data_IF_282549205662
#
_entry.id   IF_282549205662
#
_cell.length_a   1.000
_cell.length_b   1.000
_cell.length_c   1.000
_cell.angle_alpha   90.00
_cell.angle_beta   90.00
_cell.angle_gamma   90.00
#
_symmetry.space_group_name_H-M   'P 1'
#
loop_
_entity.id
_entity.type
_entity.pdbx_description
1 polymer ?
#
# COMPACT_ATOMS: atom_id res chain seq x y z
N UNK A 1 46.82 -25.16 5.48
CA UNK A 1 45.86 -25.31 6.55
C UNK A 1 44.33 -24.79 5.70
N UNK A 2 43.56 -25.70 5.65
CA UNK A 2 42.26 -25.78 5.35
C UNK A 2 41.19 -24.67 6.22
N UNK A 3 40.90 -23.62 5.68
CA UNK A 3 39.81 -22.99 6.56
C UNK A 3 38.41 -23.17 6.03
N UNK A 4 38.33 -23.90 6.89
CA UNK A 4 36.81 -24.71 7.09
C UNK A 4 35.48 -23.45 6.98
N UNK A 5 34.81 -22.95 5.97
CA UNK A 5 33.44 -22.44 5.68
C UNK A 5 32.18 -22.68 6.62
N UNK A 6 32.41 -22.32 7.79
CA UNK A 6 30.93 -22.49 8.66
C UNK A 6 29.54 -22.82 7.96
N UNK A 7 28.96 -22.97 7.39
CA UNK A 7 27.69 -23.39 6.54
C UNK A 7 25.94 -22.72 7.83
N UNK A 8 25.94 -21.61 8.03
CA UNK A 8 24.77 -21.29 8.49
C UNK A 8 23.54 -21.87 7.65
N UNK A 9 22.83 -22.92 9.20
CA UNK A 9 22.02 -23.73 8.96
C UNK A 9 20.47 -22.91 8.53
N UNK A 10 19.91 -22.43 7.82
CA UNK A 10 18.38 -21.80 7.93
C UNK A 10 17.35 -22.02 8.66
N UNK A 11 17.02 -21.72 9.92
CA UNK A 11 15.70 -22.25 10.50
C UNK A 11 14.86 -22.50 10.21
N UNK A 12 14.82 -23.36 9.78
CA UNK A 12 13.26 -23.68 9.22
C UNK A 12 12.26 -22.74 9.74
N UNK A 13 11.62 -22.51 9.00
CA UNK A 13 10.25 -22.01 9.17
C UNK A 13 9.30 -22.40 10.83
N UNK A 14 9.23 -21.69 11.40
CA UNK A 14 8.08 -22.26 12.52
C UNK A 14 7.34 -22.82 12.21
N UNK A 15 6.43 -23.83 12.37
CA UNK A 15 4.96 -23.78 12.38
C UNK A 15 4.53 -23.01 12.85
N UNK A 16 2.75 -22.44 12.46
CA UNK A 16 2.13 -20.94 13.44
C UNK A 16 1.75 -21.57 14.66
N UNK A 17 1.87 -21.08 15.54
CA UNK A 17 1.63 -22.15 16.84
C UNK A 17 -0.09 -21.68 17.28
N UNK A 18 -0.93 -22.60 17.23
CA UNK A 18 -2.38 -22.54 17.77
C UNK A 18 -2.83 -22.63 18.90
N UNK A 19 -3.08 -21.33 19.64
CA UNK A 19 -3.70 -21.06 21.05
C UNK A 19 -4.97 -22.11 20.73
N UNK A 20 -5.05 -22.87 21.49
CA UNK A 20 -6.53 -23.76 21.24
C UNK A 20 -7.07 -23.69 22.26
N UNK A 21 -8.53 -23.09 22.67
CA UNK A 21 -9.34 -23.29 23.91
C UNK A 21 -10.47 -24.63 23.22
N UNK A 22 -10.78 -25.09 25.00
CA UNK A 22 -11.45 -26.26 25.54
C UNK A 22 -13.01 -25.43 24.52
N UNK A 23 -13.32 -26.86 23.57
CA UNK A 23 -14.93 -26.94 23.67
C UNK A 23 -15.72 -28.19 23.65
N UNK A 24 -16.86 -28.33 23.59
CA UNK A 24 -17.40 -29.52 23.58
C UNK A 24 -17.17 -30.65 23.47
N UNK A 25 -17.60 -31.90 23.86
CA UNK A 25 -17.06 -32.99 23.55
C UNK A 25 -15.09 -33.29 23.66
N UNK A 26 -14.72 -32.45 24.74
CA UNK A 26 -12.96 -32.51 24.41
C UNK A 26 -12.30 -32.25 23.13
N UNK A 27 -13.39 -31.34 22.02
CA UNK A 27 -12.32 -30.38 20.94
C UNK A 27 -11.81 -29.96 21.51
N UNK A 28 -11.33 -29.16 20.51
CA UNK A 28 -10.53 -27.77 20.56
C UNK A 28 -10.95 -26.75 19.32
N UNK A 29 -11.12 -25.50 19.77
CA UNK A 29 -11.29 -24.97 18.75
C UNK A 29 -9.83 -23.69 18.79
N UNK A 30 -9.64 -22.99 17.66
CA UNK A 30 -8.58 -22.10 17.81
C UNK A 30 -8.34 -21.48 16.43
N UNK A 31 -7.35 -20.47 16.35
CA UNK A 31 -7.81 -19.16 14.93
C UNK A 31 -6.15 -19.71 13.99
N UNK A 32 -5.93 -20.08 13.52
CA UNK A 32 -5.03 -20.09 12.16
C UNK A 32 -5.04 -19.30 11.09
N UNK A 33 -4.35 -18.41 10.50
CA UNK A 33 -4.52 -17.65 9.33
C UNK A 33 -5.76 -16.53 8.79
N UNK A 34 -6.59 -16.52 9.80
CA UNK A 34 -7.57 -15.96 10.05
C UNK A 34 -8.52 -16.40 10.22
N UNK A 35 -8.69 -17.51 10.03
CA UNK A 35 -9.92 -18.77 9.79
C UNK A 35 -9.80 -19.87 11.59
N UNK A 36 -11.20 -20.06 11.52
CA UNK A 36 -11.47 -21.16 12.73
C UNK A 36 -11.05 -22.32 11.53
N UNK A 37 -10.23 -23.09 12.53
CA UNK A 37 -9.73 -24.35 12.83
C UNK A 37 -10.20 -25.41 14.25
N UNK A 38 -9.93 -26.74 14.09
CA UNK A 38 -10.39 -27.68 15.53
C UNK A 38 -9.33 -28.69 15.37
N UNK A 39 -9.52 -29.23 16.61
CA UNK A 39 -8.95 -30.07 17.00
C UNK A 39 -10.02 -31.12 17.51
N UNK A 40 -9.65 -33.00 17.58
CA UNK A 40 -10.64 -33.71 17.84
C UNK A 40 -9.97 -34.10 19.09
N UNK A 41 -10.41 -35.05 20.12
CA UNK A 41 -10.06 -35.00 21.59
C UNK A 41 -8.88 -36.35 21.50
N UNK A 42 -8.37 -36.82 20.39
CA UNK A 42 -6.90 -36.89 19.91
C UNK A 42 -5.79 -35.74 20.08
N UNK A 43 -5.89 -34.54 20.12
CA UNK A 43 -5.19 -33.44 20.17
C UNK A 43 -4.79 -33.49 18.62
N UNK A 44 -5.58 -34.16 17.25
CA UNK A 44 -5.27 -33.95 15.88
C UNK A 44 -6.23 -32.81 15.06
N UNK A 45 -5.70 -31.68 14.56
CA UNK A 45 -6.48 -30.92 13.67
C UNK A 45 -6.61 -31.48 12.54
N UNK A 46 -8.41 -31.58 12.53
CA UNK A 46 -9.39 -31.65 11.71
C UNK A 46 -9.29 -30.78 10.38
N UNK A 47 -9.20 -31.00 9.36
CA UNK A 47 -9.47 -30.68 7.95
C UNK A 47 -10.38 -29.85 7.58
N UNK A 48 -11.36 -30.04 8.71
CA UNK A 48 -12.89 -29.07 8.37
C UNK A 48 -13.64 -29.16 10.21
N UNK A 49 -13.91 -27.82 10.27
CA UNK A 49 -14.79 -28.05 11.58
C UNK A 49 -16.14 -28.12 11.51
N UNK A 50 -16.50 -29.21 12.29
CA UNK A 50 -17.78 -29.58 12.03
C UNK A 50 -18.84 -29.06 12.39
N UNK A 51 -20.21 -29.33 11.57
CA UNK A 51 -21.39 -28.34 11.49
C UNK A 51 -21.60 -27.64 13.34
N UNK A 52 -22.14 -28.97 13.78
CA UNK A 52 -22.37 -28.54 15.38
C UNK A 52 -21.39 -27.81 16.30
N UNK A 53 -19.83 -27.94 15.65
CA UNK A 53 -19.03 -27.24 16.62
C UNK A 53 -19.43 -25.87 16.22
N UNK A 54 -19.27 -25.76 14.83
CA UNK A 54 -19.17 -24.39 14.34
C UNK A 54 -20.65 -23.61 15.00
N UNK A 55 -21.58 -24.13 15.24
CA UNK A 55 -23.05 -23.93 15.81
C UNK A 55 -23.00 -23.34 17.40
N UNK A 56 -21.71 -23.27 18.18
CA UNK A 56 -21.33 -23.11 19.89
C UNK A 56 -20.85 -21.30 19.29
N UNK A 57 -21.38 -21.29 20.64
CA UNK A 57 -20.99 -19.65 20.75
C UNK A 57 -19.66 -19.46 20.90
N UNK A 58 -18.54 -20.32 21.26
CA UNK A 58 -17.08 -20.22 21.10
C UNK A 58 -16.58 -20.11 19.84
N UNK A 59 -17.17 -20.89 18.92
CA UNK A 59 -17.42 -20.60 17.34
C UNK A 59 -17.17 -19.42 17.20
N UNK A 60 -18.62 -18.80 17.26
CA UNK A 60 -19.21 -17.70 16.73
C UNK A 60 -18.38 -16.63 17.35
N UNK A 61 -18.14 -16.47 18.70
CA UNK A 61 -16.86 -15.51 18.79
C UNK A 61 -15.53 -15.54 18.14
N UNK A 62 -15.31 -16.33 17.83
CA UNK A 62 -14.05 -16.45 17.36
C UNK A 62 -14.45 -16.47 15.93
N UNK A 63 -15.05 -16.56 15.28
CA UNK A 63 -15.70 -15.77 13.53
C UNK A 63 -15.45 -14.33 14.03
N UNK A 64 -16.06 -13.89 14.96
CA UNK A 64 -16.17 -12.47 15.55
C UNK A 64 -14.75 -11.74 15.18
N UNK A 65 -14.42 -12.66 16.08
CA UNK A 65 -12.85 -12.25 16.04
C UNK A 65 -11.67 -12.25 15.05
N UNK A 66 -12.13 -13.16 14.14
CA UNK A 66 -11.65 -13.49 12.58
C UNK A 66 -11.75 -12.14 11.88
N UNK A 67 -13.23 -11.73 11.79
CA UNK A 67 -13.39 -10.31 11.06
C UNK A 67 -12.96 -9.07 11.26
N UNK A 68 -12.75 -9.19 12.84
CA UNK A 68 -12.26 -7.95 13.62
C UNK A 68 -10.32 -7.69 13.30
N UNK A 69 -9.87 -9.22 13.19
CA UNK A 69 -8.52 -8.97 12.96
C UNK A 69 -8.30 -8.35 11.46
N UNK A 70 -9.15 -9.35 10.68
CA UNK A 70 -9.00 -8.93 8.65
C UNK A 70 -9.37 -7.39 8.53
N UNK A 71 -10.41 -6.68 9.66
CA UNK A 71 -10.48 -5.52 9.77
C UNK A 71 -9.37 -4.34 9.94
N UNK A 72 -8.59 -4.92 11.44
CA UNK A 72 -7.54 -4.22 12.30
C UNK A 72 -6.53 -4.34 11.04
N UNK A 73 -5.99 -5.80 10.42
CA UNK A 73 -4.83 -5.65 9.18
C UNK A 73 -5.14 -4.77 8.22
N UNK A 74 -6.29 -4.49 7.91
CA UNK A 74 -6.66 -3.14 6.31
C UNK A 74 -6.83 -2.12 7.28
N UNK A 75 -7.03 -1.68 8.17
CA UNK A 75 -7.00 -0.36 9.00
C UNK A 75 -5.55 -0.34 8.74
N UNK A 76 -4.52 -0.67 9.66
CA UNK A 76 -3.43 -0.70 9.62
C UNK A 76 -2.53 -0.55 8.32
N UNK A 77 -2.51 -1.24 7.32
CA UNK A 77 -2.02 -1.23 5.94
C UNK A 77 -3.27 -0.16 5.27
N UNK A 78 -3.93 0.48 5.47
CA UNK A 78 -4.39 2.06 4.82
C UNK A 78 -3.50 2.91 5.81
N UNK A 79 -3.47 3.18 7.09
CA UNK A 79 -2.41 4.24 7.36
C UNK A 79 -1.16 4.23 7.33
N UNK A 80 -0.56 2.77 7.42
CA UNK A 80 0.85 3.10 6.57
C UNK A 80 0.44 3.48 4.94
N UNK A 81 -0.25 2.94 4.47
CA UNK A 81 -0.74 4.10 3.19
C UNK A 81 -0.27 5.17 2.95
N UNK A 82 -1.41 6.04 4.18
CA UNK A 82 -1.37 7.44 4.29
C UNK A 82 0.00 8.06 5.02
N UNK A 83 0.75 7.58 5.17
CA UNK A 83 1.78 7.82 5.94
C UNK A 83 3.00 8.01 4.84
N UNK A 84 2.68 7.08 3.61
CA UNK A 84 3.24 6.95 2.26
C UNK A 84 3.14 8.08 1.24
N UNK A 85 1.67 8.29 1.45
CA UNK A 85 1.07 9.33 0.41
C UNK A 85 1.50 10.73 0.75
N UNK A 86 1.49 11.05 2.37
CA UNK A 86 1.95 12.40 3.11
C UNK A 86 3.15 12.63 3.22
N UNK A 87 4.06 11.25 3.31
CA UNK A 87 5.35 11.54 3.71
C UNK A 87 5.58 12.17 4.80
N UNK A 88 4.64 11.97 5.97
CA UNK A 88 4.57 12.59 7.36
C UNK A 88 5.61 11.96 8.19
N UNK A 89 6.50 12.94 8.93
CA UNK A 89 7.26 12.12 10.11
C UNK A 89 6.38 11.28 11.12
N UNK A 90 7.22 10.11 11.40
CA UNK A 90 6.56 8.89 12.76
C UNK A 90 7.02 8.93 13.36
N UNK A 91 7.16 9.06 14.38
CA UNK A 91 8.09 9.15 15.71
C UNK A 91 8.27 7.42 16.01
N UNK A 92 9.18 7.48 16.44
CA UNK A 92 10.51 6.14 16.18
C UNK A 92 9.31 5.22 17.03
N UNK A 93 8.77 5.70 18.55
CA UNK A 93 8.46 5.35 19.90
C UNK A 93 6.73 4.81 19.18
N UNK A 94 6.81 5.30 18.50
CA UNK A 94 5.15 5.03 17.95
C UNK A 94 5.35 4.00 16.93
N UNK A 95 6.40 3.52 16.39
CA UNK A 95 6.68 2.55 15.13
C UNK A 95 7.12 1.18 16.75
N UNK A 96 7.70 1.59 17.34
CA UNK A 96 8.16 0.53 18.47
C UNK A 96 6.98 -0.35 18.95
N UNK A 97 6.12 0.82 19.17
CA UNK A 97 5.23 0.06 20.29
C UNK A 97 4.05 -0.83 19.41
N UNK A 98 4.02 -0.43 18.23
CA UNK A 98 3.24 -1.27 17.93
C UNK A 98 3.98 -2.11 16.73
N UNK A 99 5.40 -2.37 16.81
CA UNK A 99 5.66 -3.70 16.23
C UNK A 99 5.43 -5.30 16.82
N UNK A 100 4.95 -4.99 18.04
CA UNK A 100 4.59 -6.19 18.79
C UNK A 100 2.70 -6.99 17.81
N UNK A 101 2.30 -6.11 17.52
CA UNK A 101 1.27 -5.80 16.47
C UNK A 101 1.19 -6.60 15.26
N UNK A 102 0.94 -7.95 14.77
CA UNK A 102 1.17 -8.64 13.51
C UNK A 102 0.31 -7.75 12.58
N UNK A 103 -0.51 -6.81 12.57
CA UNK A 103 -1.05 -5.70 11.92
C UNK A 103 -0.40 -5.41 11.26
N UNK A 104 0.41 -4.39 12.42
CA UNK A 104 1.13 -3.09 11.68
C UNK A 104 2.23 -3.61 11.70
N UNK A 105 3.29 -4.41 12.15
CA UNK A 105 4.33 -4.98 11.62
C UNK A 105 4.37 -6.01 10.08
N UNK A 106 3.42 -6.16 9.50
CA UNK A 106 3.09 -6.77 7.90
C UNK A 106 2.52 -5.90 7.42
N UNK A 107 2.19 -4.59 8.04
CA UNK A 107 2.15 -3.37 6.90
C UNK A 107 3.36 -2.34 6.82
N UNK A 108 4.38 -2.45 7.80
CA UNK A 108 5.26 -1.83 7.83
C UNK A 108 6.49 -2.50 7.20
N UNK A 109 6.55 -4.08 7.49
CA UNK A 109 7.78 -4.61 7.03
C UNK A 109 8.00 -4.69 5.47
N UNK A 110 9.08 -4.26 5.01
CA UNK A 110 9.42 -3.91 3.90
C UNK A 110 9.59 -2.63 3.28
N UNK A 111 8.38 -1.81 4.06
CA UNK A 111 8.48 -0.32 3.92
C UNK A 111 9.68 0.13 3.54
N UNK A 112 10.18 0.92 2.81
CA UNK A 112 11.32 1.73 2.36
C UNK A 112 11.03 2.99 3.53
N UNK A 113 11.88 3.30 4.48
CA UNK A 113 12.27 4.34 5.79
C UNK A 113 13.46 5.07 5.85
N UNK A 114 13.15 6.04 5.54
CA UNK A 114 14.34 6.95 5.73
C UNK A 114 14.37 7.31 6.81
N UNK A 115 15.47 8.30 7.82
CA UNK A 115 15.50 8.95 9.41
C UNK A 115 15.30 10.03 8.95
N UNK A 116 14.66 10.97 9.78
CA UNK A 116 14.23 12.44 9.44
C UNK A 116 14.94 13.25 10.92
N UNK A 117 15.57 14.01 10.67
CA UNK A 117 16.12 14.75 11.72
C UNK A 117 14.85 15.54 12.56
N UNK A 118 15.48 16.24 13.88
CA UNK A 118 14.13 17.31 14.39
C UNK A 118 13.81 18.36 13.66
N UNK A 119 14.62 19.01 12.33
CA UNK A 119 14.33 19.92 11.84
C UNK A 119 13.71 19.64 10.34
N UNK A 120 13.43 18.04 10.09
CA UNK A 120 12.44 17.95 9.06
C UNK A 120 13.77 17.50 8.13
N UNK A 121 14.86 17.55 8.02
CA UNK A 121 15.91 17.04 7.12
C UNK A 121 16.08 15.71 7.14
N UNK A 122 15.96 15.19 6.03
CA UNK A 122 16.24 13.51 5.33
C UNK A 122 17.67 13.03 5.26
N UNK A 123 17.88 12.04 5.66
CA UNK A 123 19.31 11.60 5.68
C UNK A 123 18.69 10.20 4.64
N UNK A 124 19.55 10.32 3.76
CA UNK A 124 19.63 9.42 2.26
C UNK A 124 20.48 8.20 2.84
N UNK A 125 21.89 8.75 3.58
CA UNK A 125 22.36 7.73 3.64
C UNK A 125 21.80 6.18 4.52
N UNK A 126 20.99 6.64 5.43
CA UNK A 126 20.43 5.35 5.98
C UNK A 126 18.92 5.08 5.83
N UNK A 127 18.62 5.18 4.45
CA UNK A 127 17.39 4.98 3.68
C UNK A 127 17.32 3.29 3.37
N UNK A 128 16.54 2.58 3.64
CA UNK A 128 16.78 1.48 3.31
C UNK A 128 15.02 0.35 4.09
N UNK A 129 14.71 -0.75 3.32
CA UNK A 129 13.74 -1.51 3.78
C UNK A 129 13.62 -2.09 5.22
N UNK A 130 12.59 -1.67 5.57
CA UNK A 130 12.20 -1.86 7.24
C UNK A 130 12.32 -3.67 7.18
N UNK A 131 13.10 -4.10 8.53
CA UNK A 131 13.10 -5.23 8.67
C UNK A 131 13.03 -5.44 9.88
N UNK A 132 13.22 -5.04 11.24
CA UNK A 132 12.84 -4.96 12.27
C UNK A 132 12.93 -4.03 13.40
N UNK A 133 12.51 -3.56 14.32
CA UNK A 133 12.07 -2.66 15.43
C UNK A 133 12.25 -3.52 16.59
N UNK A 134 13.76 -2.90 17.40
CA UNK A 134 13.73 -3.20 18.25
C UNK A 134 14.37 -2.33 19.68
N UNK A 135 13.52 -1.88 20.36
CA UNK A 135 13.84 -0.35 21.60
C UNK A 135 15.08 -0.34 22.05
N UNK A 136 15.76 -1.22 22.11
CA UNK A 136 17.44 -0.78 22.39
C UNK A 136 18.29 -0.84 21.40
N UNK A 137 18.22 -1.21 20.04
CA UNK A 137 18.81 -1.08 18.90
C UNK A 137 18.20 0.09 18.18
N UNK A 138 17.04 0.48 18.15
CA UNK A 138 16.24 1.11 17.08
C UNK A 138 15.66 0.30 15.87
N UNK A 139 15.69 1.16 14.86
CA UNK A 139 14.68 0.61 13.59
C UNK A 139 16.20 -0.44 12.93
N UNK A 140 15.75 -1.62 12.25
CA UNK A 140 16.43 -2.56 11.50
C UNK A 140 16.04 -2.65 10.22
N UNK A 141 17.34 -1.75 8.85
CA UNK A 141 17.06 -1.87 8.03
C UNK A 141 17.99 -2.88 7.55
N UNK A 142 17.26 -3.40 5.84
CA UNK A 142 18.65 -3.69 4.74
C UNK A 142 18.53 -2.46 4.21
N UNK A 143 19.96 -1.72 3.49
CA UNK A 143 19.78 -0.76 2.81
C UNK A 143 20.12 -1.04 1.13
N UNK A 144 20.88 0.12 0.19
CA UNK A 144 20.88 -0.69 -1.19
C UNK A 144 21.65 -1.39 -1.48
N UNK A 145 22.73 -1.51 -0.40
CA UNK A 145 23.94 -2.67 -0.90
C UNK A 145 23.89 -3.70 -0.18
N UNK A 146 22.60 -4.03 0.31
CA UNK A 146 21.88 -5.53 1.27
C UNK A 146 22.26 -5.19 2.34
N UNK A 147 23.34 -4.31 2.99
CA UNK A 147 23.55 -4.61 4.37
C UNK A 147 22.21 -3.93 5.57
N UNK A 148 22.66 -4.62 6.73
CA UNK A 148 21.71 -4.73 7.75
C UNK A 148 22.30 -3.29 8.72
N UNK A 149 21.54 -2.39 8.71
CA UNK A 149 21.76 -1.64 9.85
C UNK A 149 21.03 -0.83 10.25
N UNK A 150 21.42 -0.14 11.58
CA UNK A 150 20.00 0.52 12.78
C UNK A 150 19.80 1.51 12.62
N UNK A 151 18.67 2.16 12.11
CA UNK A 151 18.29 3.66 12.34
C UNK A 151 17.94 3.79 14.06
N UNK A 152 18.88 5.10 14.56
CA UNK A 152 18.20 5.60 15.62
C UNK A 152 17.90 7.26 15.42
N UNK A 153 17.23 7.68 14.51
CA UNK A 153 16.54 8.65 14.33
C UNK A 153 15.31 8.70 15.27
N UNK A 154 14.86 9.68 16.30
CA UNK A 154 13.63 9.84 16.94
C UNK A 154 12.48 9.79 15.93
N UNK A 155 13.06 9.92 14.80
CA UNK A 155 11.69 10.06 13.67
C UNK A 155 12.16 9.49 12.34
N UNK A 156 11.39 8.94 11.51
CA UNK A 156 11.15 7.91 10.44
C UNK A 156 10.02 8.66 9.49
N UNK A 157 10.48 8.29 8.15
CA UNK A 157 9.35 8.40 6.81
C UNK A 157 9.11 7.35 6.20
N UNK A 158 8.40 7.14 5.77
CA UNK A 158 7.90 6.17 4.93
C UNK A 158 7.52 7.12 3.69
N UNK A 159 8.39 7.41 2.92
CA UNK A 159 8.22 8.37 1.79
C UNK A 159 7.41 7.84 0.63
N UNK A 160 6.91 8.70 -0.39
CA UNK A 160 7.02 8.22 -1.43
C UNK A 160 7.28 7.88 -2.34
N UNK A 161 7.25 6.83 -2.79
CA UNK A 161 8.24 6.33 -4.09
C UNK A 161 9.00 7.47 -4.92
N UNK A 162 8.19 8.37 -5.49
CA UNK A 162 8.93 9.73 -6.64
C UNK A 162 10.15 10.19 -5.50
N UNK A 163 9.74 10.60 -4.18
CA UNK A 163 10.58 10.80 -3.38
C UNK A 163 11.83 10.15 -2.50
N UNK A 164 12.19 8.65 -3.00
CA UNK A 164 13.15 7.64 -2.97
C UNK A 164 13.99 8.26 -3.56
N UNK A 165 15.60 8.58 -2.95
CA UNK A 165 16.58 8.62 -4.20
C UNK A 165 16.88 6.87 -3.99
N UNK A 166 17.90 6.57 -5.48
CA UNK A 166 17.57 5.42 -5.52
C UNK A 166 16.81 4.05 -5.26
N UNK A 167 15.42 4.67 -5.59
CA UNK A 167 14.13 3.47 -6.08
C UNK A 167 14.75 2.17 -6.74
N UNK A 168 15.46 2.22 -7.96
CA UNK A 168 15.88 0.83 -8.95
C UNK A 168 16.96 0.08 -7.91
N UNK A 169 17.70 0.76 -6.91
CA UNK A 169 18.65 0.04 -6.46
C UNK A 169 17.67 -0.95 -5.32
N UNK A 170 16.73 -0.27 -4.88
CA UNK A 170 15.82 -1.08 -3.57
C UNK A 170 14.92 -2.15 -4.37
N UNK A 171 14.90 -1.35 -5.55
CA UNK A 171 13.84 -2.73 -6.45
C UNK A 171 14.73 -3.96 -6.49
N UNK A 172 15.69 -3.88 -7.21
CA UNK A 172 16.64 -4.92 -7.32
C UNK A 172 16.59 -5.57 -5.98
N UNK A 173 17.52 -4.91 -4.97
CA UNK A 173 16.99 -5.78 -3.49
C UNK A 173 16.17 -6.50 -3.13
N UNK A 174 14.98 -5.71 -3.19
CA UNK A 174 13.89 -6.45 -3.05
C UNK A 174 13.15 -7.64 -3.61
N UNK A 175 14.00 -7.68 -4.97
CA UNK A 175 13.64 -8.86 -5.88
C UNK A 175 14.54 -10.11 -5.90
N UNK A 176 15.78 -9.53 -4.98
CA UNK A 176 16.69 -10.90 -4.99
C UNK A 176 16.36 -11.18 -3.37
N UNK A 177 16.08 -10.36 -2.70
CA UNK A 177 15.63 -11.13 -1.33
C UNK A 177 13.99 -11.67 -1.34
N UNK A 178 13.36 -11.78 -2.29
CA UNK A 178 12.08 -11.93 -2.84
C UNK A 178 11.05 -11.29 -1.69
N UNK A 179 11.24 -9.88 -0.95
CA UNK A 179 10.30 -9.24 -0.29
C UNK A 179 9.28 -8.83 -1.18
N UNK A 180 8.11 -9.11 0.14
CA UNK A 180 6.85 -8.50 -0.74
C UNK A 180 6.44 -7.51 0.69
N UNK A 181 5.81 -6.16 -0.24
CA UNK A 181 5.09 -4.91 0.90
C UNK A 181 3.52 -5.44 0.75
N UNK A 182 3.45 -5.19 2.00
CA UNK A 182 1.85 -5.05 2.09
C UNK A 182 0.80 -3.70 1.43
N UNK A 183 1.56 -2.51 1.11
CA UNK A 183 1.21 -1.73 0.31
C UNK A 183 2.30 -1.53 -0.75
N UNK A 184 1.94 -0.95 -1.98
CA UNK A 184 2.46 -1.32 -2.81
C UNK A 184 3.42 0.34 -2.96
N UNK A 185 4.67 0.49 -2.37
CA UNK A 185 5.48 1.58 -2.38
C UNK A 185 6.76 1.45 -3.80
N UNK A 186 7.19 -0.05 -3.39
CA UNK A 186 8.43 0.09 -4.38
C UNK A 186 8.12 0.29 -5.89
N UNK A 187 7.26 -0.81 -6.50
CA UNK A 187 6.46 -0.90 -7.71
C UNK A 187 4.92 -0.19 -7.78
N UNK A 188 5.24 1.06 -7.21
CA UNK A 188 4.22 1.77 -7.59
C UNK A 188 4.25 2.43 -8.68
N UNK A 189 3.42 2.74 -9.58
CA UNK A 189 3.97 3.66 -11.09
C UNK A 189 3.70 5.09 -10.46
N UNK A 190 5.07 5.81 -11.07
CA UNK A 190 5.15 7.02 -10.91
C UNK A 190 5.41 7.90 -12.06
N UNK A 191 5.19 9.39 -11.83
CA UNK A 191 4.87 9.82 -12.84
C UNK A 191 5.50 11.30 -12.44
N UNK A 192 7.13 11.85 -13.41
CA UNK A 192 7.48 13.20 -13.16
C UNK A 192 7.01 14.44 -14.16
N UNK A 193 6.63 15.68 -13.66
CA UNK A 193 6.29 16.13 -14.90
C UNK A 193 7.28 16.45 -15.65
N UNK A 194 7.77 16.57 -17.41
CA UNK A 194 8.35 17.14 -18.10
C UNK A 194 8.75 18.37 -18.15
N UNK A 195 9.55 19.17 -18.72
CA UNK A 195 9.84 20.48 -18.30
C UNK A 195 8.73 21.26 -19.27
N UNK A 196 8.07 20.47 -20.23
CA UNK A 196 6.96 21.41 -21.44
C UNK A 196 5.76 21.21 -20.36
N UNK A 197 5.13 19.80 -19.57
CA UNK A 197 4.51 20.21 -18.65
C UNK A 197 4.10 20.66 -17.79
N UNK A 198 5.23 21.55 -17.33
CA UNK A 198 5.65 22.35 -16.10
C UNK A 198 4.95 24.00 -16.58
N UNK A 199 4.67 24.35 -17.74
CA UNK A 199 4.25 25.14 -18.23
C UNK A 199 2.66 25.18 -18.04
N UNK A 200 2.40 24.03 -18.07
CA UNK A 200 0.41 23.89 -18.52
C UNK A 200 -0.39 24.34 -17.20
N UNK A 201 -1.72 24.31 -17.17
CA UNK A 201 -2.57 24.20 -16.06
C UNK A 201 -3.29 22.76 -16.13
N UNK A 202 -2.83 21.94 -16.97
CA UNK A 202 -4.02 20.91 -17.67
C UNK A 202 -3.43 20.06 -18.01
N UNK A 203 -3.14 18.40 -17.84
CA UNK A 203 -2.64 17.49 -19.03
C UNK A 203 -3.60 16.74 -19.63
N UNK A 204 -3.20 16.62 -20.96
CA UNK A 204 -3.97 16.43 -21.94
C UNK A 204 -3.60 14.78 -22.45
N UNK A 205 -2.68 14.55 -21.33
CA UNK A 205 -2.10 12.46 -22.29
C UNK A 205 -2.59 11.49 -21.63
N UNK A 206 -3.67 11.67 -21.10
CA UNK A 206 -5.15 10.42 -20.56
C UNK A 206 -6.30 11.04 -21.61
N UNK A 207 -6.25 12.04 -22.55
CA UNK A 207 -7.53 12.66 -22.85
C UNK A 207 -8.33 11.82 -23.98
N UNK A 208 -9.42 11.31 -24.43
CA UNK A 208 -10.34 10.88 -25.61
C UNK A 208 -10.13 9.81 -25.40
N UNK A 209 -10.31 9.21 -23.70
CA UNK A 209 -10.53 7.94 -23.23
C UNK A 209 -12.06 7.46 -23.72
N UNK A 210 -12.54 6.46 -24.55
CA UNK A 210 -14.30 6.34 -24.31
C UNK A 210 -14.70 5.71 -23.67
N UNK A 211 -16.01 5.65 -23.01
CA UNK A 211 -16.35 4.37 -22.56
C UNK A 211 -17.86 4.63 -22.81
N UNK A 212 -18.14 3.61 -23.25
CA UNK A 212 -19.47 3.03 -23.78
C UNK A 212 -20.44 3.12 -22.55
N UNK A 213 -20.14 3.68 -21.52
CA UNK A 213 -21.34 3.80 -20.26
C UNK A 213 -20.99 4.73 -19.46
N UNK A 214 -21.21 6.27 -19.31
CA UNK A 214 -20.59 6.36 -17.79
C UNK A 214 -20.33 6.21 -16.78
N UNK A 215 -21.64 4.99 -16.76
CA UNK A 215 -21.55 4.06 -15.17
C UNK A 215 -20.55 3.42 -15.02
N UNK A 216 -19.39 3.02 -16.43
CA UNK A 216 -18.77 2.19 -16.35
C UNK A 216 -17.31 2.97 -15.66
N UNK A 217 -17.20 4.11 -16.23
CA UNK A 217 -16.19 5.14 -15.91
C UNK A 217 -16.06 5.72 -14.45
N UNK A 218 -17.61 5.67 -14.02
CA UNK A 218 -17.77 6.24 -12.31
C UNK A 218 -17.98 4.90 -11.66
N UNK A 219 -17.97 3.40 -12.21
CA UNK A 219 -18.18 2.10 -11.04
C UNK A 219 -16.67 2.04 -10.86
N UNK A 220 -15.70 2.29 -11.80
CA UNK A 220 -14.16 2.25 -11.91
C UNK A 220 -13.69 3.21 -11.20
N UNK A 221 -13.99 4.46 -11.02
CA UNK A 221 -13.33 5.23 -10.09
C UNK A 221 -13.80 5.22 -8.40
N UNK A 222 -15.10 4.96 -8.70
CA UNK A 222 -15.53 3.88 -7.01
C UNK A 222 -14.66 3.06 -6.57
N UNK A 223 -14.48 1.94 -7.29
CA UNK A 223 -13.89 0.67 -6.72
C UNK A 223 -12.17 1.48 -6.89
N UNK A 224 -11.79 1.94 -7.21
CA UNK A 224 -10.32 2.67 -7.26
C UNK A 224 -9.99 3.49 -6.24
N UNK A 225 -11.16 3.66 -5.48
CA UNK A 225 -11.49 5.27 -4.19
C UNK A 225 -11.24 6.30 -4.71
N UNK A 226 -11.70 6.94 -6.06
CA UNK A 226 -11.77 8.28 -6.44
C UNK A 226 -13.19 8.39 -6.28
N UNK A 227 -13.59 9.54 -5.27
CA UNK A 227 -15.10 9.83 -5.43
C UNK A 227 -15.13 10.37 -7.05
N UNK A 228 -16.72 10.34 -7.50
CA UNK A 228 -16.76 11.39 -8.76
C UNK A 228 -17.39 12.55 -8.27
N UNK A 229 -17.17 14.35 -8.16
CA UNK A 229 -18.17 15.32 -8.21
C UNK A 229 -17.77 16.02 -9.29
N UNK A 230 -18.80 16.26 -9.87
CA UNK A 230 -19.19 17.43 -11.01
C UNK A 230 -18.09 16.97 -12.04
N UNK A 231 -18.41 15.60 -12.45
CA UNK A 231 -18.20 14.70 -14.13
C UNK A 231 -16.86 14.84 -13.64
N UNK A 232 -15.93 14.91 -12.46
CA UNK A 232 -14.71 14.86 -12.62
C UNK A 232 -14.49 13.56 -11.40
N UNK A 233 -13.40 12.48 -11.53
CA UNK A 233 -12.98 11.51 -10.67
C UNK A 233 -11.47 12.70 -9.67
N UNK A 234 -12.02 12.79 -8.28
CA UNK A 234 -11.42 13.52 -7.58
C UNK A 234 -10.46 12.60 -6.64
N UNK A 235 -8.77 13.03 -6.38
CA UNK A 235 -8.00 12.76 -5.52
C UNK A 235 -7.33 13.47 -4.31
N UNK A 236 -7.46 13.74 -3.50
CA UNK A 236 -7.61 14.83 -2.62
C UNK A 236 -5.91 13.97 -1.83
N UNK A 237 -4.79 15.51 -1.94
CA UNK A 237 -2.88 14.54 -1.69
C UNK A 237 -3.15 15.78 -0.99
N UNK A 238 -2.17 15.35 0.42
CA UNK A 238 -2.03 16.68 1.12
C UNK A 238 0.10 16.40 0.75
N UNK A 239 0.86 17.41 -0.03
CA UNK A 239 1.96 17.27 0.37
C UNK A 239 2.43 18.79 0.81
N UNK A 240 3.45 19.07 1.93
CA UNK A 240 3.76 20.26 1.70
C UNK A 240 2.73 21.09 3.11
N UNK A 241 2.17 20.12 3.61
CA UNK A 241 0.60 20.92 4.88
C UNK A 241 -0.23 21.29 3.88
N UNK A 242 0.09 21.97 2.53
CA UNK A 242 -1.37 22.33 1.69
C UNK A 242 -1.64 21.29 0.70
N UNK A 243 -3.41 20.86 0.78
CA UNK A 243 -3.47 20.46 0.20
C UNK A 243 -4.27 20.76 -1.45
N UNK A 244 -3.97 19.67 -2.19
CA UNK A 244 -4.37 20.09 -3.42
C UNK A 244 -5.26 18.86 -4.04
N UNK A 245 -6.24 18.85 -4.69
CA UNK A 245 -7.50 18.06 -5.36
C UNK A 245 -6.83 17.90 -6.89
N UNK A 246 -6.37 16.64 -7.11
CA UNK A 246 -6.42 16.32 -8.61
C UNK A 246 -7.84 15.44 -9.33
N UNK A 247 -8.22 16.44 -10.00
CA UNK A 247 -9.06 16.40 -10.84
C UNK A 247 -9.20 15.71 -12.40
N UNK A 248 -9.71 14.49 -12.75
CA UNK A 248 -9.84 13.86 -14.10
C UNK A 248 -11.21 14.00 -14.61
N UNK A 249 -11.88 13.81 -16.28
CA UNK A 249 -12.77 14.14 -16.40
C UNK A 249 -12.78 12.84 -16.94
N UNK A 250 -14.21 12.84 -16.17
CA UNK A 250 -14.81 11.23 -17.26
C UNK A 250 -16.26 11.49 -17.64
N UNK A 251 -17.01 12.51 -17.28
CA UNK A 251 -18.05 13.33 -18.00
C UNK A 251 -19.07 13.20 -16.99
N UNK A 252 -20.20 13.87 -17.23
CA UNK A 252 -21.27 14.02 -16.20
C UNK A 252 -23.15 14.26 -17.08
N UNK A 253 -23.19 13.46 -17.90
CA UNK A 253 -24.21 12.95 -18.88
C UNK A 253 -24.94 11.63 -17.84
N UNK A 254 -26.41 11.42 -18.81
CA UNK A 254 -27.11 10.18 -17.89
C UNK A 254 -25.90 8.88 -17.50
N UNK A 255 -25.89 8.08 -16.75
CA UNK A 255 -25.32 6.96 -16.53
C UNK A 255 -25.10 5.99 -17.58
N UNK A 256 -26.04 6.26 -18.62
CA UNK A 256 -26.40 4.90 -20.21
C UNK A 256 -25.25 5.84 -21.18
N UNK A 257 -25.17 7.26 -21.02
CA UNK A 257 -25.05 8.08 -22.47
C UNK A 257 -23.28 7.62 -22.17
N UNK A 258 -22.64 7.49 -23.86
CA UNK A 258 -21.46 7.34 -23.85
C UNK A 258 -20.59 8.52 -23.14
N UNK A 259 -19.00 8.43 -22.88
CA UNK A 259 -18.42 9.23 -22.50
C UNK A 259 -16.82 9.31 -22.70
N UNK A 260 -16.20 10.68 -22.81
CA UNK A 260 -14.84 10.40 -23.25
C UNK A 260 -13.98 11.13 -22.13
N UNK A 261 -13.32 10.35 -21.45
CA UNK A 261 -12.12 11.60 -20.75
C UNK A 261 -11.61 12.31 -21.39
N UNK A 262 -11.07 13.65 -20.62
CA UNK A 262 -10.76 14.79 -21.15
C UNK A 262 -9.47 15.16 -19.79
N UNK A 263 -9.72 16.28 -19.51
CA UNK A 263 -8.39 16.64 -18.72
C UNK A 263 -7.99 16.55 -17.22
N UNK A 264 -6.52 16.06 -17.13
CA UNK A 264 -6.48 16.19 -15.59
C UNK A 264 -6.13 17.75 -15.31
N UNK A 265 -6.77 18.24 -14.30
CA UNK A 265 -6.28 19.53 -13.46
C UNK A 265 -6.12 19.44 -12.27
N UNK A 266 -5.16 20.19 -11.64
CA UNK A 266 -4.91 20.33 -10.11
C UNK A 266 -5.67 21.51 -9.58
N UNK A 267 -6.41 21.35 -8.34
CA UNK A 267 -7.24 22.82 -7.73
C UNK A 267 -6.79 22.84 -6.18
N UNK A 268 -6.39 24.09 -5.87
CA UNK A 268 -6.17 24.84 -4.55
C UNK A 268 -7.47 24.72 -3.76
N UNK A 269 -7.59 24.56 -3.11
CA UNK A 269 -8.76 25.16 -1.75
C UNK A 269 -10.18 26.00 -2.41
N UNK A 270 -9.35 27.44 -2.86
CA UNK A 270 -10.52 28.53 -3.52
C UNK A 270 -10.79 27.74 -5.33
N UNK A 271 -10.88 26.25 -5.59
CA UNK A 271 -10.64 25.80 -6.81
C UNK A 271 -10.61 26.14 -8.16
N UNK A 272 -9.12 27.05 -7.86
CA UNK A 272 -8.34 27.14 -8.71
C UNK A 272 -7.60 26.45 -9.91
N UNK A 273 -7.56 26.07 -11.18
CA UNK A 273 -6.58 25.73 -11.26
C UNK A 273 -5.18 26.02 -11.68
N UNK A 274 -4.37 24.89 -10.74
CA UNK A 274 -3.00 25.57 -10.26
C UNK A 274 -1.94 25.46 -11.36
N UNK A 275 -0.60 25.91 -11.90
CA UNK A 275 0.48 25.69 -12.73
C UNK A 275 0.93 24.41 -12.34
N UNK A 276 1.57 23.74 -13.25
CA UNK A 276 2.02 22.07 -12.86
C UNK A 276 3.18 22.44 -12.25
N UNK A 277 4.14 23.92 -12.73
CA UNK A 277 5.12 24.04 -11.98
C UNK A 277 5.44 24.28 -10.31
N UNK A 278 3.88 24.20 -9.87
CA UNK A 278 3.45 24.96 -8.24
C UNK A 278 2.46 23.58 -7.97
N UNK A 279 2.20 22.52 -8.88
CA UNK A 279 2.35 20.82 -8.13
C UNK A 279 3.33 20.57 -7.38
N UNK A 280 3.64 19.91 -6.47
CA UNK A 280 4.08 19.56 -6.02
C UNK A 280 4.60 18.04 -6.45
N UNK A 281 5.88 17.25 -6.63
CA UNK A 281 6.29 16.11 -6.84
C UNK A 281 5.17 14.88 -6.81
N UNK A 282 5.00 14.54 -5.33
CA UNK A 282 4.07 13.76 -5.19
C UNK A 282 2.54 13.77 -5.82
N UNK A 283 1.65 14.99 -5.55
CA UNK A 283 0.66 15.17 -6.15
C UNK A 283 0.63 15.02 -7.59
N UNK A 284 1.60 15.52 -8.32
CA UNK A 284 1.52 15.31 -9.50
C UNK A 284 1.85 13.82 -10.09
N UNK A 285 2.31 12.99 -9.64
CA UNK A 285 2.56 11.38 -9.65
C UNK A 285 1.19 10.62 -9.14
N UNK A 286 0.30 11.51 -8.01
CA UNK A 286 -0.62 10.70 -7.82
C UNK A 286 -2.14 11.04 -8.43
N UNK A 287 -1.88 12.45 -8.98
CA UNK A 287 -2.79 12.71 -10.03
C UNK A 287 -2.80 11.75 -11.49
N UNK A 288 -1.65 11.54 -11.54
CA UNK A 288 -1.19 11.27 -13.21
C UNK A 288 -1.45 9.50 -13.09
N UNK A 289 -1.39 9.16 -11.96
CA UNK A 289 -1.50 7.61 -11.55
C UNK A 289 -3.07 7.32 -11.72
N UNK A 290 -3.59 8.20 -10.78
CA UNK A 290 -5.40 8.37 -10.84
C UNK A 290 -5.44 8.29 -12.61
N UNK A 291 -5.55 9.12 -13.09
CA UNK A 291 -5.76 9.36 -14.65
C UNK A 291 -5.37 8.26 -15.31
N UNK A 292 -4.15 7.88 -15.39
CA UNK A 292 -3.89 6.49 -16.18
C UNK A 292 -4.57 5.03 -15.49
N UNK A 293 -5.03 5.01 -14.71
CA UNK A 293 -5.67 4.01 -14.03
C UNK A 293 -6.67 3.89 -15.03
N UNK A 294 -7.71 5.03 -14.66
CA UNK A 294 -9.11 5.21 -15.35
C UNK A 294 -8.95 4.78 -16.44
N UNK A 295 -7.77 5.74 -17.40
CA UNK A 295 -7.63 5.69 -19.23
C UNK A 295 -7.27 4.39 -19.13
N UNK A 296 -6.76 3.32 -18.66
CA UNK A 296 -6.38 2.34 -19.22
C UNK A 296 -7.33 1.14 -19.19
N UNK A 297 -8.64 1.55 -18.76
CA UNK A 297 -9.88 0.82 -18.93
C UNK A 297 -10.62 1.32 -20.22
N UNK A 298 -10.44 2.15 -20.55
CA UNK A 298 -11.50 2.82 -22.30
C UNK A 298 -11.47 1.60 -22.89
N UNK A 299 -12.17 2.01 -23.81
CA UNK A 299 -12.48 0.71 -25.00
C UNK A 299 -10.98 0.87 -26.01
N UNK A 300 -10.73 -0.55 -26.05
CA UNK A 300 -10.12 -0.12 -26.94
C UNK A 300 -10.29 -0.59 -28.40
N UNK A 301 -9.92 -0.29 -29.48
CA UNK A 301 -10.30 -0.61 -30.65
C UNK A 301 -9.37 -1.68 -31.10
N UNK A 302 -10.12 -2.91 -31.47
CA UNK A 302 -9.12 -3.58 -31.70
C UNK A 302 -8.94 -3.63 -33.30
N UNK A 303 -7.56 -3.62 -33.66
CA UNK A 303 -7.20 -3.22 -35.13
C UNK A 303 -7.53 -4.75 -35.39
N UNK A 304 -8.58 -4.64 -36.35
CA UNK A 304 -8.64 -6.14 -37.08
C UNK A 304 -7.22 -5.90 -38.56
N UNK A 305 -6.34 -6.97 -38.14
CA UNK A 305 -5.40 -7.05 -39.16
C UNK A 305 -4.22 -7.93 -38.54
N UNK A 306 -4.31 -8.83 -38.01
CA UNK A 306 -3.21 -9.71 -38.21
C UNK A 306 -3.51 -11.64 -38.44
N UNK A 307 -4.50 -12.07 -39.74
CA UNK A 307 -4.65 -12.83 -40.09
C UNK A 307 -3.31 -13.49 -40.60
N UNK A 308 -3.11 -14.93 -39.76
CA UNK A 308 -1.92 -15.99 -40.03
C UNK A 308 -1.25 -16.16 -41.88
#
# INVERSE_FOLDING_TARGET
MATTATKTKSKAKAEPEISWLDAEKDYGLGILNGKLVCRNPKGKKLAAVPKWLKETELADQLLALCDWLAEHETECRHRVELWMLRSLPIPREAVESTWADPGWSGALRNMVVTPVDAKGKIDHEQTGLLRDVVSSKGIGIVDRDGETQWIKAAQILVPHPILIDGLEDLREIAVDMQFSQAVNQLFRTVFSATEEQQEFKRIMDFQGGRFEQLNFATSLCKRLGYPVRGGYACNRIWENEVPLEARYWVGDDYPEAETCTEELIFVDEDQVPQKISDVGPVTFSEGMLMASQIYAKRKVEKTEGETA
#
